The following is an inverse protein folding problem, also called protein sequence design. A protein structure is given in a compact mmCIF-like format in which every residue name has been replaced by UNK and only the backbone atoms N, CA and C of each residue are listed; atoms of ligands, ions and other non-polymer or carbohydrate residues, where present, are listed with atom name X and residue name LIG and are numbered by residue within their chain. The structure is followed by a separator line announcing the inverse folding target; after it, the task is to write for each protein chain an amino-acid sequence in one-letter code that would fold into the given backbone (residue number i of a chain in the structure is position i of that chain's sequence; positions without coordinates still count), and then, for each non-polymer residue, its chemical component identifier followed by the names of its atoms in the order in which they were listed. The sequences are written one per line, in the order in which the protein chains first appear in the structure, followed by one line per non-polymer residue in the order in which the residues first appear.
data_IF_404304267599
#
_entry.id   IF_404304267599
#
_cell.length_a   1.000
_cell.length_b   1.000
_cell.length_c   1.000
_cell.angle_alpha   90.00
_cell.angle_beta   90.00
_cell.angle_gamma   90.00
#
_symmetry.space_group_name_H-M   'P 1'
#
loop_
_entity.id
_entity.type
_entity.pdbx_description
1 polymer ?
#
# COMPACT_ATOMS: atom_id res chain seq x y z
N UNK A 1 -19.27 -19.01 4.88
CA UNK A 1 -18.80 -20.11 4.46
C UNK A 1 -19.10 -19.58 2.56
N UNK A 2 -19.55 -18.53 2.30
CA UNK A 2 -19.98 -17.74 1.25
C UNK A 2 -18.60 -17.61 0.35
N UNK A 3 -17.48 -17.73 0.96
CA UNK A 3 -16.01 -17.89 -0.77
C UNK A 3 -16.08 -18.94 -1.14
N UNK A 4 -16.72 -19.91 -1.52
CA UNK A 4 -16.53 -21.09 -1.84
C UNK A 4 -17.45 -21.55 -3.19
N UNK A 5 -18.40 -20.36 -4.01
CA UNK A 5 -19.61 -20.35 -4.46
C UNK A 5 -18.89 -20.51 -6.32
N UNK A 6 -17.36 -20.44 -6.44
CA UNK A 6 -17.15 -20.62 -7.49
C UNK A 6 -17.23 -19.23 -8.71
N UNK A 7 -18.49 -17.91 -8.35
CA UNK A 7 -18.38 -17.35 -9.02
C UNK A 7 -17.35 -16.04 -8.94
N UNK A 8 -16.31 -16.08 -7.66
CA UNK A 8 -15.07 -15.38 -7.81
C UNK A 8 -13.58 -15.47 -8.49
N UNK A 9 -14.39 -14.64 -9.53
CA UNK A 9 -13.28 -14.82 -10.62
C UNK A 9 -11.70 -13.91 -9.85
N UNK A 10 -11.32 -14.67 -8.98
CA UNK A 10 -10.21 -14.19 -8.20
C UNK A 10 -8.97 -13.78 -9.62
N UNK A 11 -8.67 -12.83 -9.93
CA UNK A 11 -7.82 -12.03 -10.93
C UNK A 11 -6.57 -11.73 -9.99
N UNK A 12 -5.74 -12.43 -9.85
CA UNK A 12 -4.50 -12.20 -9.05
C UNK A 12 -3.49 -11.33 -10.03
N UNK A 13 -2.92 -10.55 -9.72
CA UNK A 13 -1.96 -10.10 -10.54
C UNK A 13 -0.06 -10.16 -9.04
N UNK A 14 0.61 -10.78 -9.91
CA UNK A 14 1.43 -10.82 -8.65
C UNK A 14 2.79 -10.66 -9.24
N UNK A 15 3.61 -9.49 -8.50
CA UNK A 15 4.64 -9.03 -9.15
C UNK A 15 5.52 -9.67 -7.83
N UNK A 16 7.33 -10.07 -8.44
CA UNK A 16 8.23 -9.64 -7.59
C UNK A 16 9.00 -8.73 -8.09
N UNK A 17 9.49 -7.91 -7.02
CA UNK A 17 10.50 -7.38 -6.88
C UNK A 17 11.70 -7.01 -5.83
N UNK A 18 12.42 -6.16 -6.15
CA UNK A 18 13.27 -5.83 -4.69
C UNK A 18 12.77 -5.42 -3.26
N UNK A 19 13.45 -4.94 -2.45
CA UNK A 19 12.81 -4.25 -1.23
C UNK A 19 13.00 -2.85 -1.43
N UNK A 20 13.62 -2.35 -2.39
CA UNK A 20 13.51 -1.33 -2.85
C UNK A 20 12.57 -0.77 -3.65
N UNK A 21 11.67 -1.61 -3.84
CA UNK A 21 10.58 -1.65 -4.91
C UNK A 21 9.37 -1.49 -4.03
N UNK A 22 9.40 -2.23 -3.03
CA UNK A 22 8.48 -2.68 -1.41
C UNK A 22 8.48 -0.90 -1.58
N UNK A 23 9.59 -0.38 -0.83
CA UNK A 23 10.07 0.78 0.26
C UNK A 23 9.42 1.78 -0.32
N UNK A 24 9.40 1.99 -1.49
CA UNK A 24 8.57 3.31 -2.26
C UNK A 24 7.25 3.07 -2.20
N UNK A 25 6.29 1.78 -2.45
CA UNK A 25 5.01 2.09 -2.33
C UNK A 25 4.81 2.11 -0.72
N UNK A 26 5.07 1.54 0.24
CA UNK A 26 4.99 1.99 1.64
C UNK A 26 5.64 3.17 1.95
N UNK A 27 6.80 3.73 1.25
CA UNK A 27 6.49 5.48 1.77
C UNK A 27 5.70 6.73 0.77
N UNK A 28 5.21 5.50 -0.21
CA UNK A 28 3.67 6.29 -1.10
C UNK A 28 3.08 6.74 0.16
N UNK A 29 2.41 5.16 0.57
CA UNK A 29 1.38 5.51 1.37
C UNK A 29 1.94 6.14 2.75
N UNK A 30 2.62 5.95 3.32
CA UNK A 30 3.03 6.63 4.26
C UNK A 30 4.24 7.53 4.61
N UNK A 31 4.08 8.80 4.16
CA UNK A 31 5.14 9.69 3.37
C UNK A 31 5.50 10.37 4.85
N UNK A 32 7.53 10.03 5.18
CA UNK A 32 7.72 10.75 5.92
C UNK A 32 8.58 11.77 5.38
N UNK A 33 8.84 12.96 6.44
CA UNK A 33 9.32 13.95 6.17
C UNK A 33 10.76 14.36 6.07
N UNK A 34 11.26 15.57 5.32
CA UNK A 34 12.96 15.11 5.34
C UNK A 34 13.78 16.00 6.36
N UNK A 35 12.85 16.54 7.21
CA UNK A 35 12.94 17.54 8.14
C UNK A 35 13.03 17.40 9.92
N UNK A 36 13.00 15.32 9.85
CA UNK A 36 13.34 14.71 11.30
C UNK A 36 14.34 14.54 11.62
N UNK A 37 14.13 15.20 12.85
CA UNK A 37 15.40 15.13 13.95
C UNK A 37 15.58 13.46 14.03
N UNK A 38 16.91 13.80 14.67
CA UNK A 38 17.35 12.23 15.10
C UNK A 38 16.55 11.29 16.25
N UNK A 39 16.31 11.75 16.66
CA UNK A 39 15.14 11.30 17.58
C UNK A 39 13.65 10.86 16.99
N UNK A 40 13.15 11.96 15.81
CA UNK A 40 11.80 11.69 15.28
C UNK A 40 12.13 10.40 14.49
N UNK A 41 13.30 9.93 13.82
CA UNK A 41 13.75 9.47 13.26
C UNK A 41 13.84 7.93 13.54
N UNK A 42 14.41 7.55 14.97
CA UNK A 42 14.34 6.53 15.66
C UNK A 42 13.02 6.07 15.93
N UNK A 43 11.95 6.75 16.23
CA UNK A 43 10.47 6.42 16.38
C UNK A 43 9.76 6.35 14.79
N UNK A 44 10.20 6.01 14.01
CA UNK A 44 9.89 5.63 12.45
C UNK A 44 9.26 4.26 12.25
N UNK A 45 8.10 4.23 12.36
CA UNK A 45 7.34 2.63 12.17
C UNK A 45 8.10 1.59 11.25
N UNK A 46 8.17 2.78 9.90
CA UNK A 46 8.54 2.22 8.42
C UNK A 46 9.84 2.72 8.01
N UNK A 47 10.80 1.77 8.19
CA UNK A 47 12.27 2.16 7.54
C UNK A 47 12.67 0.74 6.73
N UNK A 48 13.28 1.27 6.18
CA UNK A 48 14.11 -0.35 4.70
C UNK A 48 14.48 -1.43 5.90
N UNK A 49 15.09 -0.84 6.59
CA UNK A 49 15.99 -2.12 7.93
C UNK A 49 15.19 -3.00 8.59
N UNK A 50 13.98 -2.26 8.98
CA UNK A 50 12.97 -2.40 10.15
C UNK A 50 12.06 -3.69 9.58
N UNK A 51 11.43 -3.03 8.24
CA UNK A 51 9.90 -3.36 7.75
C UNK A 51 10.42 -4.20 6.50
N UNK A 52 11.18 -4.49 5.75
CA UNK A 52 11.96 -5.00 4.58
C UNK A 52 12.52 -5.91 4.91
N UNK A 53 12.09 -7.27 5.36
CA UNK A 53 12.96 -8.43 5.70
C UNK A 53 12.71 -9.46 4.22
N UNK A 54 13.71 -10.57 3.71
CA UNK A 54 13.28 -11.25 3.01
C UNK A 54 12.53 -12.14 2.85
N UNK A 55 12.19 -11.39 1.21
CA UNK A 55 10.66 -12.44 0.83
C UNK A 55 9.84 -11.32 1.50
N UNK A 56 9.83 -10.17 2.35
CA UNK A 56 8.51 -9.25 2.61
C UNK A 56 7.47 -9.22 1.46
N UNK A 57 6.23 -9.36 1.89
CA UNK A 57 5.06 -9.91 0.63
C UNK A 57 3.86 -8.19 1.38
N UNK A 58 3.48 -7.41 0.27
CA UNK A 58 2.79 -6.25 0.31
C UNK A 58 1.99 -6.62 -0.83
N UNK A 59 0.87 -7.11 -0.46
CA UNK A 59 -0.53 -7.17 -1.26
C UNK A 59 -2.62 -6.92 -0.79
N UNK A 60 -2.54 -6.05 -1.99
CA UNK A 60 -3.86 -5.68 -1.92
C UNK A 60 -4.97 -6.46 -2.20
N UNK A 61 -6.19 -6.45 -1.20
CA UNK A 61 -7.02 -7.51 -1.32
C UNK A 61 -8.34 -6.27 -2.07
N UNK A 62 -9.08 -6.57 -3.07
CA UNK A 62 -10.52 -5.81 -3.41
C UNK A 62 -12.01 -6.64 -3.45
N UNK A 63 -12.30 -6.27 -2.51
CA UNK A 63 -13.70 -6.90 -2.24
C UNK A 63 -14.91 -6.40 -3.00
N UNK A 64 -15.79 -6.53 -3.77
CA UNK A 64 -16.68 -6.72 -4.46
C UNK A 64 -18.10 -6.72 -3.86
N UNK A 65 -18.54 -5.98 -2.94
CA UNK A 65 -20.02 -6.21 -1.95
C UNK A 65 -20.71 -5.46 -3.30
N UNK A 66 -22.29 -5.87 -2.91
CA UNK A 66 -23.03 -6.09 -4.10
C UNK A 66 -23.16 -4.46 -4.31
N UNK A 67 -23.16 -3.50 -3.63
CA UNK A 67 -23.33 -1.85 -3.48
C UNK A 67 -21.91 -1.13 -3.16
N UNK A 68 -20.73 -1.99 -3.05
CA UNK A 68 -20.06 -1.00 -2.15
C UNK A 68 -18.36 -1.94 -2.91
N UNK A 69 -17.11 -1.21 -2.55
CA UNK A 69 -16.31 -1.94 -3.23
C UNK A 69 -15.17 -1.14 -2.71
N UNK A 70 -14.29 -2.55 -1.45
CA UNK A 70 -13.63 -2.38 -0.50
C UNK A 70 -12.13 -2.86 -0.47
N UNK A 71 -11.34 -2.38 -0.10
CA UNK A 71 -10.15 -2.43 -0.25
C UNK A 71 -9.25 -2.91 1.19
N UNK A 72 -8.71 -3.66 1.38
CA UNK A 72 -7.75 -4.10 2.14
C UNK A 72 -6.00 -4.58 2.12
N UNK A 73 -5.19 -3.88 3.06
CA UNK A 73 -3.79 -3.85 2.19
C UNK A 73 -3.05 -4.99 3.45
N UNK A 74 -2.05 -5.84 3.05
CA UNK A 74 -1.99 -6.55 4.03
C UNK A 74 -0.22 -6.50 3.56
N UNK A 75 0.34 -6.15 4.52
CA UNK A 75 1.73 -6.73 4.29
C UNK A 75 2.60 -7.82 5.73
N UNK A 76 3.42 -8.80 4.68
CA UNK A 76 3.40 -9.69 5.54
C UNK A 76 2.25 -10.75 6.28
N UNK A 77 1.25 -10.76 5.57
CA UNK A 77 0.21 -11.51 5.97
C UNK A 77 -0.51 -10.53 7.14
N UNK A 78 -0.56 -9.72 7.80
CA UNK A 78 -0.88 -8.68 8.97
C UNK A 78 -0.93 -7.08 8.02
N UNK A 79 -2.52 -7.21 8.58
CA UNK A 79 -3.50 -6.07 8.16
C UNK A 79 -2.50 -4.51 8.41
N UNK A 80 -2.47 -3.67 7.56
CA UNK A 80 -1.55 -2.52 7.21
C UNK A 80 -2.78 -1.49 7.31
N UNK A 81 -2.96 -0.61 7.86
CA UNK A 81 -4.16 0.06 8.27
C UNK A 81 -3.52 1.53 6.98
N UNK A 82 -4.53 1.44 5.67
CA UNK A 82 -4.47 2.20 4.81
C UNK A 82 -4.47 3.95 5.31
N UNK A 83 -3.78 4.74 5.21
CA UNK A 83 -3.63 6.33 5.42
C UNK A 83 -5.59 6.70 5.30
N UNK A 84 -5.63 7.29 6.56
CA UNK A 84 -7.20 7.86 5.75
C UNK A 84 -8.43 7.25 5.92
N UNK A 85 -8.37 5.95 6.24
CA UNK A 85 -9.28 4.81 6.92
C UNK A 85 -9.33 4.70 8.53
N UNK A 86 -10.29 4.31 8.49
CA UNK A 86 -10.34 4.11 9.73
C UNK A 86 -10.13 3.14 10.60
N UNK A 87 -10.57 1.96 9.59
CA UNK A 87 -10.64 0.21 9.74
C UNK A 87 -9.58 -0.39 8.85
N UNK A 88 -9.90 -1.62 9.31
CA UNK A 88 -8.79 -2.61 8.20
C UNK A 88 -9.37 -2.96 6.18
N UNK A 89 -10.65 -2.40 6.72
CA UNK A 89 -11.34 -2.31 5.00
C UNK A 89 -11.92 -0.72 4.45
N UNK A 90 -11.14 -0.37 3.44
CA UNK A 90 -11.51 1.07 3.20
C UNK A 90 -12.10 0.96 1.98
N UNK A 91 -12.88 1.82 2.12
CA UNK A 91 -13.96 2.43 1.00
C UNK A 91 -13.40 2.63 -0.06
N UNK A 92 -13.29 1.76 -1.38
CA UNK A 92 -12.37 2.29 -2.84
C UNK A 92 -12.72 3.88 -2.74
N UNK A 93 -13.04 4.59 -2.67
CA UNK A 93 -13.57 5.89 -2.94
C UNK A 93 -12.49 6.72 -2.36
N UNK A 94 -12.02 6.33 -1.18
CA UNK A 94 -11.64 7.29 0.46
C UNK A 94 -10.09 6.27 -0.03
N UNK A 95 -9.77 5.30 -0.63
CA UNK A 95 -8.53 4.75 -0.97
C UNK A 95 -8.03 5.43 -2.33
N UNK A 96 -9.20 5.71 -3.23
CA UNK A 96 -8.44 6.44 -4.41
C UNK A 96 -8.19 7.90 -3.76
N UNK A 97 -8.93 8.64 -2.78
CA UNK A 97 -8.55 9.64 -2.76
C UNK A 97 -7.32 9.81 -1.85
N UNK A 98 -6.74 8.95 -0.99
CA UNK A 98 -6.01 8.78 -0.68
C UNK A 98 -4.28 8.85 -1.07
N UNK A 99 -4.82 8.02 -2.38
CA UNK A 99 -3.57 7.89 -3.02
C UNK A 99 -3.27 8.67 -3.92
N UNK A 100 -4.83 9.34 -4.20
CA UNK A 100 -4.57 10.27 -5.71
C UNK A 100 -3.92 11.07 -6.18
N UNK A 101 -3.38 12.09 -5.35
CA UNK A 101 -1.92 13.16 -5.88
C UNK A 101 -0.98 12.27 -5.82
N UNK A 102 -0.87 10.94 -5.60
CA UNK A 102 0.59 10.63 -4.92
C UNK A 102 0.66 9.37 -6.22
N UNK A 103 -0.71 9.32 -6.98
CA UNK A 103 -0.76 8.29 -8.16
C UNK A 103 -0.90 9.01 -9.56
N UNK A 104 -0.16 8.74 -10.80
CA UNK A 104 0.03 9.47 -12.21
C UNK A 104 0.61 10.94 -11.68
N UNK A 105 1.39 10.59 -11.41
CA UNK A 105 2.68 11.88 -11.23
C UNK A 105 3.33 11.55 -13.11
N UNK A 106 3.28 13.11 -13.55
CA UNK A 106 4.32 13.17 -15.09
C UNK A 106 5.18 12.31 -14.84
N UNK A 107 5.94 11.22 -14.95
CA UNK A 107 6.78 10.40 -14.26
C UNK A 107 8.03 10.82 -15.35
N UNK A 108 7.12 11.01 -16.79
CA UNK A 108 8.55 11.70 -17.86
C UNK A 108 8.94 13.06 -17.47
N UNK A 109 8.19 14.26 -17.03
CA UNK A 109 8.85 15.47 -16.79
C UNK A 109 9.55 15.37 -15.51
N UNK A 110 9.65 14.58 -14.13
CA UNK A 110 9.91 14.40 -13.18
C UNK A 110 11.28 13.37 -13.40
N UNK A 111 11.56 12.97 -14.33
CA UNK A 111 12.59 11.79 -14.47
C UNK A 111 13.00 12.18 -15.62
N UNK A 112 13.03 13.57 -16.65
CA UNK A 112 13.71 13.73 -17.44
C UNK A 112 15.03 13.63 -17.25
N UNK A 113 15.30 14.49 -16.33
CA UNK A 113 17.16 14.86 -15.39
C UNK A 113 17.38 13.92 -14.03
N UNK A 114 17.68 12.24 -14.95
CA UNK A 114 17.47 11.85 -13.90
C UNK A 114 19.29 12.18 -13.02
#
# INVERSE_FOLDING_TARGET
EDYLNGNSSMIADLKNAHSFTLYVILTTLYPVSADLTYEQIKELEYTHYRTLYWSSTLYFEIYKCSDRVLIRALFDFKPLLIPGCENEYCEWNKFKETLGDKIGCDFEKLCAYP
#
